data_IF_451121986119
#
_entry.id   IF_451121986119
#
_cell.length_a   1.000
_cell.length_b   1.000
_cell.length_c   1.000
_cell.angle_alpha   90.00
_cell.angle_beta   90.00
_cell.angle_gamma   90.00
#
_symmetry.space_group_name_H-M   'P 1'
#
loop_
_entity.id
_entity.type
_entity.pdbx_description
1 polymer ?
#
# COMPACT_ATOMS: atom_id res chain seq x y z
N UNK A 1 13.30 32.90 -25.90
CA UNK A 1 13.56 32.87 -25.00
C UNK A 1 12.62 33.01 -23.57
N UNK A 2 11.64 32.98 -23.65
CA UNK A 2 10.28 32.89 -22.85
C UNK A 2 9.01 31.91 -23.64
N UNK A 3 9.38 31.17 -24.61
CA UNK A 3 8.78 29.85 -25.38
C UNK A 3 9.27 28.40 -24.22
N UNK A 4 10.68 28.06 -24.18
CA UNK A 4 11.09 27.34 -23.56
C UNK A 4 11.23 27.23 -22.09
N UNK A 5 10.26 28.10 -21.56
CA UNK A 5 10.92 28.49 -20.10
C UNK A 5 9.03 27.76 -19.61
N UNK A 6 8.12 28.27 -20.64
CA UNK A 6 6.66 27.74 -20.58
C UNK A 6 6.72 25.61 -19.87
N UNK A 7 7.30 25.59 -21.48
CA UNK A 7 7.65 24.46 -21.26
C UNK A 7 8.53 23.26 -20.23
N UNK A 8 8.97 24.08 -19.74
CA UNK A 8 9.91 23.47 -18.56
C UNK A 8 9.27 23.94 -17.10
N UNK A 9 7.53 24.50 -16.87
CA UNK A 9 6.82 24.74 -16.07
C UNK A 9 6.04 23.42 -15.58
N UNK A 10 5.61 22.76 -16.89
CA UNK A 10 4.58 21.88 -16.96
C UNK A 10 5.15 20.34 -16.57
N UNK A 11 6.44 20.14 -16.55
CA UNK A 11 6.73 18.81 -16.21
C UNK A 11 6.39 18.48 -14.89
N UNK A 12 6.57 19.07 -13.86
CA UNK A 12 6.48 18.51 -12.64
C UNK A 12 5.10 17.83 -11.75
N UNK A 13 4.39 18.41 -12.95
CA UNK A 13 2.59 18.11 -12.33
C UNK A 13 2.60 15.94 -12.68
N UNK A 14 3.18 15.11 -13.78
CA UNK A 14 2.39 14.35 -14.07
C UNK A 14 3.57 13.45 -12.91
N UNK A 15 3.96 13.45 -12.22
CA UNK A 15 4.93 12.06 -11.00
C UNK A 15 4.09 12.08 -9.75
N UNK A 16 3.32 12.96 -9.54
CA UNK A 16 2.56 12.40 -8.13
C UNK A 16 1.12 11.69 -8.31
N UNK A 17 0.83 11.22 -9.16
CA UNK A 17 -0.53 10.46 -9.10
C UNK A 17 -0.13 8.97 -9.14
N UNK A 18 0.36 8.50 -9.04
CA UNK A 18 0.93 6.62 -9.42
C UNK A 18 1.40 5.78 -8.12
N UNK A 19 0.90 6.37 -7.05
CA UNK A 19 0.43 5.48 -5.80
C UNK A 19 -0.52 4.68 -5.59
N UNK A 20 0.06 3.66 -6.00
CA UNK A 20 -0.69 2.50 -6.28
C UNK A 20 -1.54 1.84 -4.68
N UNK A 21 -1.66 1.93 -3.66
CA UNK A 21 -1.81 1.12 -2.39
C UNK A 21 -2.43 0.23 -2.45
N UNK A 22 -1.73 -1.30 -2.59
CA UNK A 22 -2.32 -2.00 -2.51
C UNK A 22 -3.10 -2.41 -0.59
N UNK A 23 -3.92 -2.59 -0.93
CA UNK A 23 -4.89 -3.00 0.61
C UNK A 23 -5.28 -4.06 0.74
N UNK A 24 -4.49 -4.22 2.36
CA UNK A 24 -4.59 -5.68 3.00
C UNK A 24 -4.96 -5.44 3.81
N UNK A 25 -4.84 -6.60 4.67
CA UNK A 25 -5.73 -6.56 6.35
C UNK A 25 -5.26 -7.13 7.16
N UNK A 26 -4.97 -5.85 8.23
CA UNK A 26 -4.27 -6.57 9.78
C UNK A 26 -5.35 -6.88 10.66
N UNK A 27 -5.48 -7.84 11.82
CA UNK A 27 -6.31 -8.16 13.12
C UNK A 27 -5.90 -7.00 13.82
N UNK A 28 -6.83 -7.25 14.96
CA UNK A 28 -6.52 -6.58 16.36
C UNK A 28 -5.33 -7.09 17.05
N UNK A 29 -5.04 -8.61 16.94
CA UNK A 29 -4.08 -9.16 17.69
C UNK A 29 -3.33 -9.83 16.08
N UNK A 30 -1.86 -9.69 16.38
CA UNK A 30 -0.94 -10.34 14.95
C UNK A 30 0.35 -9.21 14.65
N UNK A 31 1.05 -9.79 14.71
CA UNK A 31 2.12 -8.89 13.73
C UNK A 31 2.39 -9.66 12.22
N UNK A 32 1.34 -9.90 11.63
CA UNK A 32 1.01 -10.23 10.09
C UNK A 32 0.19 -9.24 9.34
N UNK A 33 0.11 -9.00 8.18
CA UNK A 33 -0.57 -8.94 6.99
C UNK A 33 -1.19 -9.69 6.31
N UNK A 34 -2.27 -9.41 5.81
CA UNK A 34 -3.67 -10.63 5.23
C UNK A 34 -3.88 -10.30 3.90
N UNK A 35 -4.62 -11.22 3.09
CA UNK A 35 -5.72 -10.69 2.12
C UNK A 35 -6.82 -10.89 2.74
N UNK A 36 -7.87 -10.59 2.35
CA UNK A 36 -9.20 -10.16 2.81
C UNK A 36 -10.44 -11.44 3.06
N UNK A 37 -9.62 -11.94 2.54
CA UNK A 37 -10.04 -13.69 2.39
C UNK A 37 -9.42 -14.88 2.99
N UNK A 38 -8.35 -14.74 3.88
CA UNK A 38 -7.44 -15.47 4.81
C UNK A 38 -7.86 -15.94 5.77
N UNK A 39 -8.43 -17.35 5.80
CA UNK A 39 -9.04 -18.90 6.73
C UNK A 39 -8.56 -18.21 8.19
N UNK A 40 -7.29 -17.79 8.19
CA UNK A 40 -6.77 -17.72 9.67
C UNK A 40 -7.18 -16.37 10.11
N UNK A 41 -7.26 -15.19 9.41
CA UNK A 41 -8.17 -13.91 9.31
C UNK A 41 -9.86 -14.17 9.97
N UNK A 42 -10.18 -14.40 10.91
CA UNK A 42 -11.21 -14.70 10.95
C UNK A 42 -12.24 -13.76 12.36
N UNK A 43 -11.77 -13.03 12.87
CA UNK A 43 -11.88 -12.16 13.54
C UNK A 43 -11.88 -10.68 12.72
N UNK A 44 -12.22 -9.73 14.22
CA UNK A 44 -11.72 -8.22 13.09
C UNK A 44 -10.52 -8.10 12.57
N UNK A 45 -11.02 -7.76 10.72
CA UNK A 45 -9.99 -7.27 10.35
C UNK A 45 -10.06 -5.62 9.77
N UNK A 46 -9.06 -5.32 9.64
CA UNK A 46 -8.77 -3.59 9.72
C UNK A 46 -7.65 -3.12 8.03
N UNK A 47 -8.37 -2.73 7.21
CA UNK A 47 -7.97 -2.46 5.81
C UNK A 47 -6.50 -1.47 5.97
N UNK A 48 -5.49 -2.09 5.47
CA UNK A 48 -3.92 -0.78 5.68
C UNK A 48 -3.39 -0.99 4.27
N UNK A 49 -2.89 -0.03 3.89
CA UNK A 49 -2.01 -0.34 2.56
C UNK A 49 -0.65 -1.07 2.94
N UNK A 50 0.14 -1.81 1.83
CA UNK A 50 1.19 -2.89 2.41
C UNK A 50 2.36 -2.27 2.64
N UNK A 51 2.36 -0.51 2.26
CA UNK A 51 3.25 0.06 2.59
C UNK A 51 3.63 0.78 3.71
N UNK A 52 2.30 1.07 4.55
CA UNK A 52 1.98 1.24 5.96
C UNK A 52 2.10 0.22 7.05
N UNK A 53 1.68 -1.07 6.36
CA UNK A 53 2.18 -2.58 7.03
C UNK A 53 3.55 -3.01 7.06
N UNK A 54 4.03 -2.62 6.16
CA UNK A 54 5.40 -2.80 6.41
C UNK A 54 6.07 -1.72 6.91
N UNK A 55 6.00 -0.76 7.10
CA UNK A 55 6.63 0.55 7.58
C UNK A 55 6.15 0.28 9.15
N UNK A 56 5.26 -0.24 9.71
CA UNK A 56 4.67 -0.49 10.94
C UNK A 56 5.40 -1.70 11.45
N UNK A 57 6.18 -2.62 10.40
CA UNK A 57 6.77 -3.99 10.97
C UNK A 57 6.41 -5.10 10.73
N UNK A 58 4.55 -5.12 10.11
CA UNK A 58 3.91 -6.37 9.88
C UNK A 58 4.62 -7.07 8.72
N UNK A 59 4.06 -8.55 8.80
CA UNK A 59 4.82 -9.36 7.74
C UNK A 59 3.93 -9.94 7.37
N UNK A 60 4.63 -10.53 6.32
CA UNK A 60 3.33 -11.23 5.20
C UNK A 60 2.66 -12.52 6.05
N UNK A 61 1.60 -13.19 6.03
CA UNK A 61 0.78 -14.12 6.21
C UNK A 61 1.08 -14.86 4.80
N UNK A 62 2.02 -16.36 5.74
CA UNK A 62 2.29 -17.41 5.14
C UNK A 62 1.22 -18.29 4.56
N UNK A 63 -0.17 -17.87 5.53
CA UNK A 63 -1.06 -18.69 4.54
C UNK A 63 -1.96 -18.49 3.66
N UNK A 64 -1.92 -17.22 3.42
CA UNK A 64 -2.58 -16.46 2.42
C UNK A 64 -1.42 -15.84 1.39
N UNK A 65 -0.35 -15.77 1.67
CA UNK A 65 0.66 -14.97 0.58
C UNK A 65 0.26 -14.23 -0.15
N UNK A 66 -0.26 -12.95 0.48
CA UNK A 66 -0.51 -11.43 0.23
C UNK A 66 0.60 -10.72 -0.72
N UNK A 67 0.09 -10.36 -1.65
CA UNK A 67 1.12 -9.28 -2.13
C UNK A 67 1.40 -8.63 -1.63
N UNK A 68 3.01 -8.53 -2.03
CA UNK A 68 4.66 -7.71 -1.26
C UNK A 68 4.20 -5.97 -2.03
#
# INVERSE_FOLDING_TARGET
>A
MKLAKIFLMSIIIASSVFAQANTVYISDKGKKYHRGNCRTLRASKYPISIQEAKKRGYTACKVCNPPN
#
